data_IF_636927055283
#
_entry.id   IF_636927055283
#
_cell.length_a   1.000
_cell.length_b   1.000
_cell.length_c   1.000
_cell.angle_alpha   90.00
_cell.angle_beta   90.00
_cell.angle_gamma   90.00
#
_symmetry.space_group_name_H-M   'P 1'
#
loop_
_entity.id
_entity.type
_entity.pdbx_description
1 polymer ?
#
# COMPACT_ATOMS: atom_id res chain seq x y z
N UNK A 1 13.47 3.69 32.01
CA UNK A 1 13.55 4.08 30.41
C UNK A 1 12.74 3.67 29.74
N UNK A 2 11.48 3.87 29.11
CA UNK A 2 10.45 3.49 28.63
C UNK A 2 10.91 2.82 26.86
N UNK A 3 10.80 1.47 27.05
CA UNK A 3 10.87 0.53 25.55
C UNK A 3 10.65 1.71 24.49
N UNK A 4 11.07 2.56 23.27
CA UNK A 4 10.05 2.83 22.47
C UNK A 4 10.26 0.95 21.45
N UNK A 5 9.29 0.77 21.53
CA UNK A 5 8.88 -0.01 20.60
C UNK A 5 9.13 0.26 19.40
N UNK A 6 10.14 -0.15 18.61
CA UNK A 6 10.16 -0.24 16.88
C UNK A 6 9.25 -0.40 16.55
N UNK A 7 7.97 0.00 16.39
CA UNK A 7 6.67 -0.79 15.35
C UNK A 7 6.96 -0.96 14.10
N UNK A 8 7.27 -2.62 14.28
CA UNK A 8 8.08 -3.26 13.17
C UNK A 8 6.54 -2.82 11.79
N UNK A 9 6.19 -2.05 11.26
CA UNK A 9 4.87 -2.24 10.56
C UNK A 9 4.61 -4.06 10.48
N UNK A 10 3.17 -4.04 11.01
CA UNK A 10 3.00 -5.81 10.63
C UNK A 10 2.37 -5.42 9.79
N UNK A 11 2.38 -6.45 8.54
CA UNK A 11 1.45 -7.02 7.56
C UNK A 11 0.52 -7.36 8.16
N UNK A 12 -0.64 -6.17 7.31
CA UNK A 12 -1.81 -5.96 7.16
C UNK A 12 -2.73 -5.96 6.85
N UNK A 13 -3.92 -6.74 6.97
CA UNK A 13 -5.01 -6.38 5.89
C UNK A 13 -5.25 -4.41 5.54
N UNK A 14 -5.50 -4.52 4.05
CA UNK A 14 -5.74 -3.75 3.13
C UNK A 14 -6.99 -4.14 2.67
N UNK A 15 -8.10 -3.36 3.22
CA UNK A 15 -9.61 -3.48 3.03
C UNK A 15 -10.31 -2.27 2.13
N UNK A 16 -10.98 -2.70 1.29
CA UNK A 16 -11.79 -2.04 0.63
C UNK A 16 -12.46 -1.16 1.69
N UNK A 17 -12.74 0.75 0.73
CA UNK A 17 -13.60 1.37 1.85
C UNK A 17 -12.89 1.87 2.26
N UNK A 18 -11.22 1.81 2.73
CA UNK A 18 -10.37 2.35 3.80
C UNK A 18 -9.54 3.32 2.76
N UNK A 19 -9.27 4.22 3.09
CA UNK A 19 -8.47 5.05 2.58
C UNK A 19 -6.98 5.33 3.01
N UNK A 20 -5.62 4.86 2.84
CA UNK A 20 -4.44 4.58 3.44
C UNK A 20 -3.84 5.89 3.01
N UNK A 21 -2.96 6.30 4.22
CA UNK A 21 -1.44 7.52 3.82
C UNK A 21 -0.71 6.58 2.97
N UNK A 22 0.04 6.73 2.32
CA UNK A 22 1.26 6.13 1.38
C UNK A 22 2.22 5.27 2.38
N UNK A 23 2.22 5.71 3.28
CA UNK A 23 3.43 4.95 3.99
C UNK A 23 3.00 4.01 5.06
N UNK A 24 1.88 4.44 5.61
CA UNK A 24 0.65 3.15 6.18
C UNK A 24 0.60 2.06 5.29
N UNK A 25 0.07 2.45 4.06
CA UNK A 25 0.01 1.48 2.75
C UNK A 25 0.84 0.53 2.01
N UNK A 26 2.18 0.93 2.42
CA UNK A 26 3.60 0.45 1.91
C UNK A 26 3.92 -0.44 3.25
N UNK A 27 3.76 -0.45 4.79
CA UNK A 27 4.07 -0.61 5.66
C UNK A 27 2.99 -1.75 5.61
N UNK A 28 1.37 -1.57 5.57
CA UNK A 28 0.55 -3.20 5.28
C UNK A 28 0.78 -3.70 4.30
N UNK A 29 1.14 -3.61 3.25
CA UNK A 29 1.16 -3.92 2.17
C UNK A 29 2.57 -4.78 2.12
N UNK A 30 3.88 -4.69 2.58
CA UNK A 30 4.52 -4.83 2.38
C UNK A 30 5.98 -4.74 1.01
N UNK A 31 5.13 -3.33 0.78
CA UNK A 31 5.57 -2.83 -0.81
C UNK A 31 6.78 -2.25 -0.95
N UNK A 32 7.74 -2.26 -0.70
CA UNK A 32 9.13 -1.45 -0.86
C UNK A 32 9.09 -0.36 -1.80
N UNK A 33 9.90 0.43 -1.81
CA UNK A 33 9.78 1.79 -2.64
C UNK A 33 9.94 1.52 -3.98
N UNK A 34 10.54 0.53 -4.45
CA UNK A 34 11.15 -0.08 -5.71
C UNK A 34 9.93 -0.51 -6.36
N UNK A 35 9.28 -1.42 -5.21
CA UNK A 35 7.98 -2.22 -6.06
C UNK A 35 6.61 -1.18 -5.69
N UNK A 36 6.37 -0.26 -5.05
CA UNK A 36 5.45 0.99 -5.49
C UNK A 36 5.66 1.26 -6.55
N UNK A 37 7.12 2.05 -7.01
CA UNK A 37 7.19 2.78 -7.83
C UNK A 37 7.04 1.99 -9.46
N UNK A 38 7.43 0.39 -9.38
CA UNK A 38 6.79 -0.60 -10.63
C UNK A 38 5.13 -0.31 -10.40
N UNK A 39 4.26 -0.87 -9.33
CA UNK A 39 2.86 -0.62 -9.23
C UNK A 39 2.32 0.68 -10.18
N UNK A 40 2.91 1.80 -9.29
CA UNK A 40 2.15 2.83 -9.88
C UNK A 40 2.80 3.01 -11.47
N UNK A 41 3.33 2.44 -12.28
CA UNK A 41 4.11 2.73 -13.43
C UNK A 41 3.08 1.55 -13.81
N UNK A 42 2.41 0.56 -13.62
CA UNK A 42 1.63 -0.65 -13.70
C UNK A 42 -0.04 -0.38 -13.71
N UNK A 43 -0.53 1.05 -13.23
CA UNK A 43 -1.47 1.57 -13.06
C UNK A 43 -1.83 1.38 -11.89
N UNK A 44 -1.18 1.42 -10.42
CA UNK A 44 -2.10 1.38 -8.99
C UNK A 44 -1.55 2.97 -8.81
N UNK A 45 -3.27 2.91 -9.09
CA UNK A 45 -3.85 4.42 -8.34
C UNK A 45 -3.15 4.99 -7.30
N UNK A 46 -3.26 6.18 -7.38
CA UNK A 46 -2.61 6.91 -5.81
C UNK A 46 -3.09 8.61 -6.24
N UNK A 47 -4.04 8.90 -5.09
CA UNK A 47 -4.50 10.43 -5.48
C UNK A 47 -3.18 10.89 -4.32
N UNK A 48 -3.11 12.26 -5.03
CA UNK A 48 -2.20 13.50 -3.56
C UNK A 48 -2.95 14.60 -3.17
N UNK A 49 -3.10 14.68 -2.50
CA UNK A 49 -3.51 16.17 -1.45
C UNK A 49 -2.89 17.01 -0.50
N UNK A 50 -2.51 18.24 -0.63
CA UNK A 50 -1.45 18.51 0.52
C UNK A 50 -0.35 18.20 0.51
N UNK A 51 0.10 17.89 -0.95
CA UNK A 51 1.69 17.18 -0.91
C UNK A 51 1.84 15.66 -0.30
N UNK A 52 0.57 15.19 0.07
CA UNK A 52 0.57 13.39 0.72
C UNK A 52 -0.21 12.51 -0.24
N UNK A 53 0.57 11.40 -0.20
CA UNK A 53 -0.18 10.09 -0.88
C UNK A 53 -1.36 9.58 -0.75
N UNK A 54 -2.38 8.84 -1.54
CA UNK A 54 -3.10 7.94 -0.28
C UNK A 54 -3.64 6.92 -1.50
N UNK A 55 -4.03 6.10 -1.25
CA UNK A 55 -4.04 4.88 -1.65
C UNK A 55 -5.55 4.51 -1.04
N UNK A 56 -6.82 3.96 -1.38
CA UNK A 56 -7.67 3.26 -1.51
C UNK A 56 -7.63 1.40 -1.33
N UNK A 57 -8.40 0.91 -0.47
CA UNK A 57 -7.95 -0.31 -0.81
C UNK A 57 -8.90 -0.35 -1.68
N UNK A 58 -9.75 -0.33 -2.15
CA UNK A 58 -10.42 -0.53 -3.43
C UNK A 58 -9.48 -1.14 -4.72
N UNK A 59 -8.63 0.18 -5.19
CA UNK A 59 -7.38 0.59 -6.04
C UNK A 59 -6.44 -0.17 -6.05
N UNK A 60 -6.06 -0.89 -4.64
CA UNK A 60 -5.25 -1.96 -4.57
C UNK A 60 -5.87 -3.21 -5.21
N UNK A 61 -6.92 -3.50 -4.41
CA UNK A 61 -7.88 -4.64 -4.62
C UNK A 61 -7.52 -4.64 -6.25
N UNK A 62 -8.73 -4.06 -7.15
CA UNK A 62 -8.50 -3.38 -9.07
C UNK A 62 -7.03 -4.35 -9.02
N UNK A 63 -6.21 -3.40 -9.05
CA UNK A 63 -4.71 -3.67 -9.36
C UNK A 63 -4.28 -4.87 -9.19
N UNK A 64 -4.49 -5.28 -7.89
CA UNK A 64 -3.79 -6.83 -7.59
C UNK A 64 -4.27 -8.39 -8.58
N UNK A 65 -5.87 -7.26 -9.17
CA UNK A 65 -6.86 -8.46 -10.03
C UNK A 65 -6.54 -8.28 -11.13
N UNK A 66 -5.85 -7.13 -11.51
CA UNK A 66 -5.42 -6.88 -12.98
C UNK A 66 -4.09 -6.80 -13.22
N UNK A 67 -2.91 -7.24 -12.58
CA UNK A 67 -1.58 -7.63 -12.43
C UNK A 67 -1.34 -8.70 -11.76
N UNK A 68 -1.85 -9.20 -10.87
CA UNK A 68 -1.73 -10.50 -10.00
C UNK A 68 -1.19 -11.73 -11.03
N UNK A 69 -0.76 -12.69 -10.99
CA UNK A 69 -0.80 -14.13 -11.55
C UNK A 69 -1.23 -14.74 -10.22
N UNK A 70 -2.12 -15.28 -10.76
CA UNK A 70 -2.17 -16.78 -9.89
C UNK A 70 -0.77 -17.60 -9.85
N UNK A 71 -0.47 -18.49 -9.05
CA UNK A 71 0.71 -19.76 -8.84
C UNK A 71 -0.34 -20.73 -8.39
N UNK A 72 0.22 -21.74 -9.10
CA UNK A 72 -0.36 -22.45 -9.06
C UNK A 72 -0.19 -23.63 -7.14
#
# INVERSE_FOLDING_TARGET
MSAQSILRPSLGPIEPGIVYPLEEFQARSGLGRTAMRSARKSGLKVRYTGGRGFVKGEWFCEWLEANGKETK
#
